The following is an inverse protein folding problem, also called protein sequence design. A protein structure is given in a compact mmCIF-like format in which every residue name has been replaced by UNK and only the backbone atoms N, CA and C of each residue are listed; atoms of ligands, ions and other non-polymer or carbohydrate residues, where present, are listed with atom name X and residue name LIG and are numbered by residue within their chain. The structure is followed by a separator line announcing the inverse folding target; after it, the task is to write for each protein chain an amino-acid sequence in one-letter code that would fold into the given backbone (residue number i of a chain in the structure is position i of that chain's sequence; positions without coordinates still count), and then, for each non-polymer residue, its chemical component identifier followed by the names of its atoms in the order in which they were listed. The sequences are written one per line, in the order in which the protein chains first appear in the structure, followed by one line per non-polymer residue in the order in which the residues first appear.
data_IF_314153264454
#
_entry.id   IF_314153264454
#
_cell.length_a   1.000
_cell.length_b   1.000
_cell.length_c   1.000
_cell.angle_alpha   90.00
_cell.angle_beta   90.00
_cell.angle_gamma   90.00
#
_symmetry.space_group_name_H-M   'P 1'
#
loop_
_entity.id
_entity.type
_entity.pdbx_description
1 polymer ?
#
# COMPACT_ATOMS: atom_id res chain seq x y z
N UNK A 1 20.63 -6.85 20.93
CA UNK A 1 21.53 -7.40 19.60
C UNK A 1 20.14 -7.64 18.60
N UNK A 2 19.77 -6.91 17.61
CA UNK A 2 19.58 -7.43 16.70
C UNK A 2 20.25 -8.19 15.43
N UNK A 3 19.53 -9.01 15.05
CA UNK A 3 20.17 -10.00 14.18
C UNK A 3 19.57 -9.84 12.79
N UNK A 4 20.29 -9.77 11.87
CA UNK A 4 19.27 -9.65 10.51
C UNK A 4 19.90 -10.74 9.38
N UNK A 5 19.20 -11.31 8.65
CA UNK A 5 19.77 -12.54 7.93
C UNK A 5 18.45 -13.23 7.12
N UNK A 6 18.65 -13.42 5.64
CA UNK A 6 17.81 -14.25 4.49
C UNK A 6 17.83 -15.63 4.70
N UNK A 7 17.13 -16.16 4.12
CA UNK A 7 16.84 -17.63 3.65
C UNK A 7 15.45 -17.71 2.73
N UNK A 8 15.92 -18.97 2.24
CA UNK A 8 14.96 -19.31 1.07
C UNK A 8 14.04 -20.28 1.54
N UNK A 9 12.74 -19.90 0.82
CA UNK A 9 11.83 -21.34 1.30
C UNK A 9 11.59 -22.06 -0.18
N UNK A 10 12.10 -23.01 0.13
CA UNK A 10 12.03 -23.98 -1.45
C UNK A 10 10.33 -24.27 -1.30
N UNK A 11 9.38 -24.57 -0.13
CA UNK A 11 8.10 -24.96 -0.71
C UNK A 11 7.67 -23.98 -0.85
N UNK A 12 8.08 -22.41 -0.64
CA UNK A 12 7.12 -21.55 -1.03
C UNK A 12 7.44 -20.77 -2.50
N UNK A 13 8.82 -21.61 -2.87
CA UNK A 13 9.82 -21.10 -3.92
C UNK A 13 10.04 -19.60 -3.75
N UNK A 14 10.03 -18.90 -2.58
CA UNK A 14 10.48 -17.37 -1.48
C UNK A 14 11.57 -16.95 -1.19
N UNK A 15 12.19 -15.67 -1.12
CA UNK A 15 12.87 -14.96 0.08
C UNK A 15 12.60 -14.30 1.15
N UNK A 16 12.60 -14.94 2.05
CA UNK A 16 12.27 -14.04 3.35
C UNK A 16 13.21 -13.48 3.99
N UNK A 17 13.37 -12.50 4.23
CA UNK A 17 14.48 -11.02 4.87
C UNK A 17 13.95 -11.31 6.54
N UNK A 18 14.77 -11.01 7.37
CA UNK A 18 14.35 -10.49 8.69
C UNK A 18 15.04 -9.66 9.66
N UNK A 19 14.60 -8.90 10.28
CA UNK A 19 15.21 -8.11 11.14
C UNK A 19 14.97 -8.56 13.04
N UNK A 20 15.32 -9.40 13.17
CA UNK A 20 14.82 -10.02 14.70
C UNK A 20 15.45 -9.13 15.86
N UNK A 21 14.69 -9.04 17.09
CA UNK A 21 15.20 -8.55 18.36
C UNK A 21 15.99 -9.35 19.08
N UNK A 22 15.93 -9.45 20.35
CA UNK A 22 16.94 -10.40 21.50
C UNK A 22 16.02 -11.46 21.64
N UNK A 23 14.75 -11.43 21.55
CA UNK A 23 13.79 -12.57 22.22
C UNK A 23 13.34 -13.35 20.10
N UNK A 24 14.39 -13.20 19.68
CA UNK A 24 14.19 -13.64 18.26
C UNK A 24 12.76 -13.49 17.48
N UNK A 25 11.80 -12.31 18.19
CA UNK A 25 11.10 -11.76 17.28
C UNK A 25 10.94 -10.86 16.08
N UNK A 26 10.21 -11.37 15.47
CA UNK A 26 10.59 -10.36 14.08
C UNK A 26 10.43 -8.92 13.97
N UNK A 27 11.16 -7.97 14.25
CA UNK A 27 11.06 -6.01 13.94
C UNK A 27 10.91 -5.83 12.60
N UNK A 28 11.18 -6.19 11.86
CA UNK A 28 10.88 -6.54 9.93
C UNK A 28 11.03 -7.62 9.56
N UNK A 29 10.06 -7.82 8.23
CA UNK A 29 9.90 -8.93 7.65
C UNK A 29 9.90 -8.69 6.25
N UNK A 30 10.53 -8.88 5.64
CA UNK A 30 10.17 -8.99 3.99
C UNK A 30 10.39 -10.12 3.20
N UNK A 31 9.29 -10.35 2.74
CA UNK A 31 8.89 -11.62 1.69
C UNK A 31 9.14 -11.39 0.21
N UNK A 32 9.65 -11.87 -0.62
CA UNK A 32 9.73 -12.08 -2.02
C UNK A 32 9.80 -13.39 -2.52
N UNK A 33 8.37 -13.27 -3.99
CA UNK A 33 8.37 -14.74 -4.49
C UNK A 33 10.18 -15.21 -5.03
N UNK A 34 10.05 -16.22 -5.65
CA UNK A 34 11.64 -16.67 -5.72
C UNK A 34 12.09 -16.24 -7.02
N UNK A 35 11.37 -15.81 -8.04
CA UNK A 35 11.24 -15.87 -9.25
C UNK A 35 11.86 -14.30 -9.48
N UNK A 36 11.20 -12.89 -8.03
CA UNK A 36 12.29 -12.20 -7.71
C UNK A 36 13.34 -12.02 -7.17
N UNK A 37 14.24 -11.85 -8.30
CA UNK A 37 15.45 -11.75 -8.20
C UNK A 37 15.80 -10.50 -7.29
N UNK A 38 15.63 -10.36 -6.07
CA UNK A 38 16.60 -9.00 -4.92
C UNK A 38 18.15 -9.11 -5.47
N UNK A 39 18.29 -8.01 -6.40
CA UNK A 39 19.27 -8.02 -6.60
C UNK A 39 20.27 -7.90 -5.49
N UNK A 40 21.48 -8.80 -5.81
CA UNK A 40 22.96 -8.36 -5.55
C UNK A 40 23.56 -7.62 -6.45
N UNK A 41 23.39 -5.90 -5.81
CA UNK A 41 23.99 -4.62 -6.25
C UNK A 41 25.34 -5.21 -7.62
N UNK A 42 25.69 -3.94 -8.14
CA UNK A 42 24.54 -2.58 -8.17
C UNK A 42 24.79 -2.38 -10.08
N UNK A 43 23.97 -1.87 -10.20
CA UNK A 43 23.40 -1.36 -11.45
C UNK A 43 22.96 0.20 -10.94
N UNK A 44 23.57 1.32 -12.12
CA UNK A 44 22.80 2.52 -11.27
C UNK A 44 21.48 2.75 -11.98
N UNK A 45 21.02 3.64 -11.29
CA UNK A 45 19.60 4.14 -11.74
C UNK A 45 19.36 4.52 -13.26
N UNK A 46 20.48 3.98 -14.13
CA UNK A 46 20.38 4.14 -15.66
C UNK A 46 19.11 3.23 -16.53
N UNK A 47 19.07 1.68 -15.50
CA UNK A 47 17.52 1.61 -16.72
C UNK A 47 17.04 2.12 -16.62
N UNK A 48 16.27 3.07 -17.75
CA UNK A 48 15.25 3.55 -17.56
C UNK A 48 14.13 2.98 -17.66
N UNK A 49 13.43 3.25 -16.81
CA UNK A 49 11.79 2.28 -16.66
C UNK A 49 11.13 2.49 -17.62
N UNK A 50 11.75 1.34 -18.91
CA UNK A 50 11.29 0.88 -20.01
C UNK A 50 10.39 -0.35 -20.16
N UNK A 51 10.01 -0.68 -18.97
CA UNK A 51 8.44 -1.23 -18.58
C UNK A 51 7.49 -0.32 -17.86
N UNK A 52 6.29 -0.38 -18.41
CA UNK A 52 5.34 0.37 -18.47
C UNK A 52 4.97 0.22 -17.21
N UNK A 53 4.85 1.30 -15.80
CA UNK A 53 4.36 1.36 -14.60
C UNK A 53 3.27 0.61 -14.17
N UNK A 54 2.13 -0.04 -15.52
CA UNK A 54 0.90 -0.53 -15.40
C UNK A 54 1.37 -2.79 -15.38
N UNK A 55 2.11 -2.85 -16.06
CA UNK A 55 2.83 -4.08 -15.86
C UNK A 55 3.55 -4.68 -14.49
N UNK A 56 3.41 -3.98 -13.49
CA UNK A 56 4.29 -4.41 -12.39
C UNK A 56 3.64 -5.30 -11.27
N UNK A 57 2.82 -5.40 -11.38
CA UNK A 57 1.19 -6.19 -10.81
C UNK A 57 1.61 -7.65 -10.57
N UNK A 58 1.67 -7.91 -11.79
CA UNK A 58 1.36 -9.59 -11.81
C UNK A 58 1.89 -10.16 -13.45
N UNK A 59 2.72 -11.26 -13.00
CA UNK A 59 3.31 -12.06 -14.22
C UNK A 59 1.72 -12.28 -14.93
N UNK A 60 2.38 -12.93 -16.16
CA UNK A 60 1.33 -13.41 -17.28
C UNK A 60 0.57 -14.57 -16.96
N UNK A 61 0.71 -15.11 -15.77
CA UNK A 61 0.07 -16.18 -14.93
C UNK A 61 -0.90 -16.17 -14.12
N UNK A 62 -0.98 -14.32 -13.67
CA UNK A 62 -1.05 -13.19 -12.58
C UNK A 62 -1.08 -13.12 -11.20
N UNK A 63 0.19 -14.32 -11.48
CA UNK A 63 1.07 -14.10 -9.86
C UNK A 63 1.48 -12.73 -9.56
N UNK A 64 1.13 -12.00 -8.79
CA UNK A 64 2.08 -11.12 -7.99
C UNK A 64 3.69 -10.60 -7.94
N UNK A 65 3.82 -10.27 -8.93
CA UNK A 65 5.76 -9.50 -9.43
C UNK A 65 6.28 -8.99 -8.25
N UNK A 66 5.95 -8.71 -6.51
CA UNK A 66 6.06 -7.84 -5.48
C UNK A 66 5.90 -8.70 -4.73
N UNK A 67 7.21 -7.83 -3.31
CA UNK A 67 7.04 -8.75 -2.10
C UNK A 67 5.65 -9.05 -1.83
N UNK A 68 5.41 -9.99 -1.05
CA UNK A 68 4.17 -11.00 -0.37
C UNK A 68 4.05 -10.30 0.44
N UNK A 69 5.01 -9.47 1.28
CA UNK A 69 5.31 -8.89 2.75
C UNK A 69 6.34 -7.94 2.72
N UNK A 70 6.51 -6.97 3.90
CA UNK A 70 6.75 -5.55 3.96
C UNK A 70 6.60 -5.14 5.15
N UNK A 71 6.38 -5.87 6.57
CA UNK A 71 5.46 -5.21 7.70
C UNK A 71 6.79 -5.05 8.82
N UNK A 72 6.73 -4.13 9.14
CA UNK A 72 7.20 -3.69 10.46
C UNK A 72 6.46 -3.54 12.13
N UNK A 73 7.02 -4.39 12.81
CA UNK A 73 6.22 -4.46 14.32
C UNK A 73 6.37 -3.31 15.15
N UNK A 74 7.16 -2.40 14.26
CA UNK A 74 7.00 -0.71 15.12
C UNK A 74 5.78 0.24 14.16
N UNK A 75 6.03 0.21 13.20
CA UNK A 75 4.63 0.68 12.04
C UNK A 75 3.50 -0.21 12.67
N UNK A 76 3.39 -1.45 13.05
CA UNK A 76 1.71 -2.17 13.21
C UNK A 76 1.40 -1.29 14.46
N UNK A 77 2.53 -1.33 15.34
CA UNK A 77 2.07 -0.85 17.01
C UNK A 77 1.82 0.65 16.54
N UNK A 78 2.49 1.25 15.69
CA UNK A 78 1.83 3.17 15.56
C UNK A 78 0.48 2.90 15.27
N UNK A 79 -0.03 1.56 13.97
CA UNK A 79 -1.37 1.79 13.28
C UNK A 79 -2.10 1.36 14.11
N UNK A 80 -2.16 0.79 14.86
CA UNK A 80 -2.80 0.11 16.33
C UNK A 80 -3.22 1.41 17.36
N UNK A 81 -2.32 2.15 17.37
CA UNK A 81 -2.37 2.79 18.63
C UNK A 81 -2.87 4.55 17.99
N UNK A 82 -2.83 4.99 16.96
CA UNK A 82 -3.31 5.85 16.17
C UNK A 82 -4.50 5.60 15.32
N UNK A 83 -4.80 4.54 14.74
CA UNK A 83 -5.98 3.79 14.19
C UNK A 83 -6.57 3.08 14.42
N UNK A 84 -6.12 2.58 15.53
CA UNK A 84 -7.17 1.22 16.25
C UNK A 84 -6.93 -0.44 15.62
N UNK A 85 -8.19 -1.30 15.49
CA UNK A 85 -8.06 -2.39 15.04
C UNK A 85 -8.25 -2.14 13.41
N UNK A 86 -9.10 -1.14 13.16
CA UNK A 86 -8.91 -1.42 11.74
C UNK A 86 -7.84 -0.80 10.85
N UNK A 87 -7.15 0.21 11.03
CA UNK A 87 -5.56 0.43 11.02
C UNK A 87 -5.13 -0.55 11.12
N UNK A 88 -4.97 -1.87 11.79
CA UNK A 88 -4.37 -2.73 11.72
C UNK A 88 -4.43 -3.65 10.65
N UNK A 89 -6.10 -3.73 10.38
CA UNK A 89 -6.36 -4.59 9.25
C UNK A 89 -5.81 -4.11 8.06
N UNK A 90 -6.11 -2.82 8.09
CA UNK A 90 -5.69 -1.54 6.56
C UNK A 90 -4.20 -1.99 6.37
N UNK A 91 -3.18 -2.00 7.41
CA UNK A 91 -2.18 -2.33 7.54
C UNK A 91 -1.35 -3.48 6.98
N UNK A 92 -2.03 -4.40 7.54
CA UNK A 92 -2.09 -5.70 7.28
C UNK A 92 -2.41 -6.19 5.43
N UNK A 93 -3.55 -5.58 5.14
CA UNK A 93 -4.23 -5.81 3.77
C UNK A 93 -2.70 -5.32 2.88
N UNK A 94 -2.15 -3.96 3.48
CA UNK A 94 -0.99 -3.52 2.26
C UNK A 94 -0.09 -3.94 2.22
N UNK A 95 0.67 -4.40 3.83
CA UNK A 95 1.57 -4.64 3.97
C UNK A 95 2.34 -6.07 4.10
N UNK A 96 1.17 -6.95 4.00
CA UNK A 96 1.15 -8.39 4.34
C UNK A 96 1.07 -8.65 6.28
N UNK A 97 0.81 -10.37 6.75
CA UNK A 97 0.87 -10.09 7.62
C UNK A 97 2.11 -10.58 8.29
N UNK A 98 2.70 -10.10 9.30
CA UNK A 98 4.31 -10.56 9.46
C UNK A 98 4.19 -12.17 10.25
N UNK A 99 5.36 -12.90 10.13
CA UNK A 99 5.18 -14.42 10.98
C UNK A 99 4.91 -13.87 12.07
N UNK A 100 3.90 -14.59 13.21
CA UNK A 100 3.77 -14.89 14.46
C UNK A 100 4.52 -15.50 15.02
N UNK A 101 5.36 -14.83 15.90
CA UNK A 101 6.19 -14.83 17.16
C UNK A 101 7.83 -15.06 16.72
N UNK A 102 8.55 -15.73 17.58
CA UNK A 102 9.98 -16.37 17.10
C UNK A 102 10.40 -16.87 15.70
N UNK A 103 11.04 -16.38 15.33
CA UNK A 103 11.69 -17.09 13.98
C UNK A 103 12.82 -17.39 14.28
N UNK A 104 13.19 -18.79 14.34
CA UNK A 104 14.36 -19.41 14.29
C UNK A 104 15.25 -19.47 13.01
N UNK A 105 16.61 -19.23 12.68
CA UNK A 105 17.36 -19.20 11.69
C UNK A 105 17.25 -20.36 11.09
N UNK A 106 17.14 -21.17 10.06
CA UNK A 106 17.46 -22.41 9.56
C UNK A 106 19.17 -22.68 9.73
N UNK A 107 19.62 -23.59 9.10
CA UNK A 107 20.84 -23.85 9.17
C UNK A 107 21.54 -23.59 7.91
N UNK A 108 20.75 -22.77 6.63
CA UNK A 108 20.96 -22.42 5.40
C UNK A 108 20.43 -21.22 5.33
N UNK A 109 20.14 -20.25 6.43
CA UNK A 109 20.25 -18.62 6.70
C UNK A 109 21.55 -17.95 6.55
N UNK A 110 21.58 -17.21 5.59
CA UNK A 110 22.63 -16.28 5.53
C UNK A 110 22.40 -15.10 6.45
N UNK A 111 23.47 -14.44 7.30
CA UNK A 111 23.52 -13.42 7.89
C UNK A 111 23.79 -11.86 6.56
N UNK A 112 22.87 -10.97 6.92
CA UNK A 112 23.30 -9.82 5.56
C UNK A 112 23.32 -9.01 6.84
N UNK A 113 24.69 -7.79 5.98
CA UNK A 113 24.43 -6.68 6.94
C UNK A 113 23.49 -5.61 6.75
N UNK A 114 23.43 -5.14 7.98
CA UNK A 114 22.19 -3.72 8.08
C UNK A 114 22.22 -2.59 6.30
N UNK A 115 23.18 -2.70 5.97
CA UNK A 115 23.13 -1.93 4.71
C UNK A 115 22.25 -2.97 3.35
N UNK A 116 22.09 -4.25 3.16
CA UNK A 116 22.10 -4.89 2.40
C UNK A 116 20.33 -5.21 3.07
N UNK A 117 19.91 -5.05 4.34
CA UNK A 117 18.48 -5.59 5.14
C UNK A 117 17.86 -3.97 4.38
N UNK A 118 18.41 -2.89 4.55
CA UNK A 118 17.45 -1.83 4.35
C UNK A 118 16.96 -1.73 3.07
N UNK A 119 18.61 -2.05 1.89
CA UNK A 119 17.72 -1.84 0.68
C UNK A 119 16.88 -2.64 -0.12
N UNK A 120 16.78 -4.42 1.10
CA UNK A 120 15.80 -5.13 0.70
C UNK A 120 14.30 -5.01 1.20
N UNK A 121 14.37 -3.91 2.01
CA UNK A 121 13.00 -3.81 3.12
C UNK A 121 12.49 -2.29 2.07
N UNK A 122 13.57 -1.42 1.39
CA UNK A 122 12.97 -0.31 1.11
C UNK A 122 12.16 -0.49 -0.19
N UNK A 123 13.09 -1.35 -0.81
CA UNK A 123 12.22 -2.28 -2.07
C UNK A 123 11.44 -3.24 -1.62
N UNK A 124 11.19 -3.94 -0.83
CA UNK A 124 9.66 -4.69 -0.38
C UNK A 124 8.29 -3.37 0.09
N UNK A 125 8.80 -2.76 1.04
CA UNK A 125 7.68 -1.14 1.20
C UNK A 125 7.01 -0.57 -0.53
N UNK A 126 8.25 -0.28 -1.39
CA UNK A 126 8.15 -0.06 -2.71
C UNK A 126 7.30 -1.02 -3.77
N UNK A 127 7.67 -2.04 -3.80
CA UNK A 127 6.89 -2.80 -4.25
C UNK A 127 5.27 -3.57 -3.54
N UNK A 128 5.26 -3.50 -2.16
CA UNK A 128 3.75 -3.38 -1.53
C UNK A 128 3.02 -2.32 -1.65
N UNK A 129 3.56 -1.19 -2.01
CA UNK A 129 2.88 0.15 -2.31
C UNK A 129 1.87 0.30 -3.92
N UNK A 130 2.56 -0.85 -4.52
CA UNK A 130 2.82 -0.68 -5.91
C UNK A 130 1.48 -1.95 -6.53
N UNK A 131 1.53 -3.56 -5.59
CA UNK A 131 0.80 -4.57 -5.70
C UNK A 131 -0.60 -4.09 -5.09
N UNK A 132 -1.29 -5.00 -6.27
CA UNK A 132 -2.42 -5.09 -5.43
C UNK A 132 -3.08 -6.13 -4.88
N UNK A 133 -4.05 -5.21 -3.60
CA UNK A 133 -3.87 -6.43 -2.64
C UNK A 133 -5.48 -6.72 -2.72
N UNK A 134 -5.84 -7.70 -2.77
CA UNK A 134 -7.57 -8.20 -3.05
C UNK A 134 -8.28 -8.46 -1.38
N UNK A 135 -7.69 -8.57 -0.14
CA UNK A 135 -7.94 -8.73 1.06
C UNK A 135 -8.16 -7.86 2.05
N UNK A 136 -8.51 -7.95 3.35
CA UNK A 136 -8.91 -6.62 4.07
C UNK A 136 -10.56 -6.33 4.31
N UNK A 137 -10.28 -5.13 5.05
CA UNK A 137 -11.70 -4.83 5.14
C UNK A 137 -11.91 -3.24 3.68
N UNK A 138 -11.18 -3.62 3.47
CA UNK A 138 -11.33 -2.59 2.11
C UNK A 138 -10.48 -2.81 0.98
N UNK A 139 -10.45 -3.53 0.33
CA UNK A 139 -9.80 -4.14 -0.97
C UNK A 139 -9.50 -3.41 -2.09
N UNK A 140 -8.21 -3.44 -3.21
CA UNK A 140 -8.07 -2.58 -3.98
C UNK A 140 -10.00 -3.33 -5.56
N UNK A 141 -10.29 -2.25 -5.67
CA UNK A 141 -11.22 -2.13 -6.75
C UNK A 141 -12.56 -1.95 -5.80
N UNK A 142 -12.83 -2.30 -4.66
CA UNK A 142 -14.25 -2.41 -3.62
C UNK A 142 -14.92 -0.69 -4.13
N UNK A 143 -15.92 -0.97 -4.52
CA UNK A 143 -16.25 0.38 -4.63
C UNK A 143 -17.64 1.04 -3.23
N UNK A 144 -17.33 2.04 -3.01
CA UNK A 144 -17.82 2.90 -2.30
C UNK A 144 -18.48 4.06 -2.09
N UNK A 145 -19.79 4.46 -1.84
CA UNK A 145 -20.28 5.57 -1.24
C UNK A 145 -19.52 7.02 -0.95
N UNK A 146 -19.61 8.19 -0.88
CA UNK A 146 -19.11 8.67 0.06
C UNK A 146 -19.32 10.05 -0.70
N UNK A 147 -19.23 11.32 0.67
CA UNK A 147 -20.01 12.62 0.22
C UNK A 147 -18.71 13.51 0.12
N UNK A 148 -18.25 14.32 -0.76
CA UNK A 148 -17.32 14.99 -1.01
C UNK A 148 -17.32 16.61 0.14
N UNK A 149 -16.27 16.56 0.79
CA UNK A 149 -16.08 16.95 2.14
C UNK A 149 -15.55 18.33 2.32
N UNK A 150 -14.38 18.19 1.44
CA UNK A 150 -13.66 19.52 1.18
C UNK A 150 -12.78 19.57 -0.25
N UNK A 151 -12.45 20.39 -0.78
CA UNK A 151 -11.46 20.90 -1.80
C UNK A 151 -10.22 21.67 -1.25
N UNK A 152 -9.63 21.12 -0.12
CA UNK A 152 -8.74 21.61 0.67
C UNK A 152 -7.70 22.60 -0.05
N UNK A 153 -7.45 23.10 -1.48
CA UNK A 153 -6.67 23.85 -2.21
C UNK A 153 -7.60 24.30 -3.28
N UNK A 154 -8.74 24.22 -3.29
CA UNK A 154 -9.67 24.72 -3.91
C UNK A 154 -9.45 23.80 -5.59
N UNK A 155 -10.29 24.14 -6.31
CA UNK A 155 -10.70 23.00 -7.68
C UNK A 155 -9.41 23.38 -8.20
N UNK A 156 -8.78 22.34 -9.07
CA UNK A 156 -8.06 22.07 -10.22
C UNK A 156 -6.43 21.99 -9.48
N UNK A 157 -6.24 21.88 -8.30
CA UNK A 157 -5.02 21.94 -7.69
C UNK A 157 -4.84 20.74 -7.68
N UNK A 158 -5.48 19.99 -6.63
CA UNK A 158 -4.68 18.72 -6.11
C UNK A 158 -5.50 17.09 -6.20
N UNK A 159 -6.97 17.58 -5.85
CA UNK A 159 -7.58 16.80 -5.48
C UNK A 159 -8.72 17.12 -4.33
N UNK A 160 -9.93 16.37 -4.01
CA UNK A 160 -10.54 16.37 -3.17
C UNK A 160 -10.32 15.53 -2.26
N UNK A 161 -11.22 15.65 -0.78
CA UNK A 161 -11.27 14.55 0.41
C UNK A 161 -12.91 14.08 0.43
N UNK A 162 -12.95 12.92 0.40
CA UNK A 162 -14.84 12.46 0.54
C UNK A 162 -14.62 11.58 2.00
N UNK A 163 -15.58 12.23 3.02
CA UNK A 163 -15.95 11.40 3.60
C UNK A 163 -17.14 9.93 3.41
N UNK A 164 -16.07 9.34 3.94
CA UNK A 164 -17.07 7.83 3.87
C UNK A 164 -17.69 7.45 4.76
N UNK A 165 -18.98 6.79 4.19
CA UNK A 165 -20.00 6.47 5.35
C UNK A 165 -19.90 5.16 6.37
N UNK A 166 -18.92 4.43 5.93
CA UNK A 166 -18.87 3.11 6.40
C UNK A 166 -17.26 2.66 7.32
N UNK A 167 -16.48 4.29 7.35
CA UNK A 167 -15.33 4.05 7.68
C UNK A 167 -14.66 5.39 7.78
N UNK A 168 -14.69 6.00 9.17
CA UNK A 168 -14.05 6.86 10.16
C UNK A 168 -12.38 7.01 9.49
N UNK A 169 -12.19 7.03 8.23
CA UNK A 169 -10.49 7.24 7.54
C UNK A 169 -10.87 7.96 6.27
N UNK A 170 -9.78 9.04 6.75
CA UNK A 170 -10.06 10.32 5.68
C UNK A 170 -9.86 9.60 4.27
N UNK A 171 -10.48 9.49 3.32
CA UNK A 171 -10.55 9.92 2.00
C UNK A 171 -10.10 10.74 0.82
N UNK A 172 -9.08 10.42 -0.12
CA UNK A 172 -8.98 11.14 -1.30
C UNK A 172 -9.27 11.16 -2.83
N UNK A 173 -9.62 11.79 -3.25
CA UNK A 173 -9.42 11.53 -4.94
C UNK A 173 -8.39 12.56 -5.69
N UNK A 174 -7.59 11.96 -6.22
CA UNK A 174 -6.28 12.90 -6.97
C UNK A 174 -7.04 13.42 -8.17
N UNK A 175 -6.65 14.57 -8.55
CA UNK A 175 -6.88 15.58 -9.06
C UNK A 175 -6.64 14.82 -10.95
N UNK A 176 -5.56 13.51 -10.79
CA UNK A 176 -5.77 12.63 -12.18
C UNK A 176 -6.45 12.37 -12.04
N UNK A 177 -7.61 11.67 -11.64
CA UNK A 177 -8.89 11.09 -11.71
C UNK A 177 -9.90 12.12 -11.45
N UNK A 178 -9.97 13.08 -12.13
CA UNK A 178 -11.09 14.13 -11.85
C UNK A 178 -11.15 14.72 -13.89
N UNK A 179 -12.20 15.63 -13.88
CA UNK A 179 -12.19 16.43 -14.96
C UNK A 179 -11.39 17.21 -14.85
N UNK A 180 -10.64 17.35 -16.16
CA UNK A 180 -9.86 18.47 -16.49
C UNK A 180 -10.35 20.41 -16.18
N UNK A 181 -11.30 20.55 -16.56
CA UNK A 181 -11.97 21.50 -16.14
C UNK A 181 -12.31 21.45 -14.62
N UNK A 182 -11.57 22.68 -14.13
CA UNK A 182 -11.82 22.52 -12.56
C UNK A 182 -13.29 22.81 -11.73
N UNK A 183 -14.12 23.95 -12.63
CA UNK A 183 -15.42 23.97 -13.06
C UNK A 183 -16.31 22.68 -12.50
N UNK A 184 -16.46 21.78 -13.58
CA UNK A 184 -17.18 20.83 -13.52
C UNK A 184 -16.50 19.19 -12.30
N UNK A 185 -15.45 19.68 -11.36
CA UNK A 185 -15.03 19.08 -10.60
C UNK A 185 -16.18 18.97 -9.48
N UNK A 186 -16.36 18.02 -8.41
CA UNK A 186 -18.04 17.96 -8.07
C UNK A 186 -17.39 19.07 -6.96
N UNK A 187 -19.00 19.23 -6.62
CA UNK A 187 -18.56 20.52 -5.02
C UNK A 187 -19.04 20.03 -4.27
N UNK A 188 -18.40 20.52 -3.12
CA UNK A 188 -19.11 20.09 -1.38
C UNK A 188 -19.78 19.61 -1.07
N UNK A 189 -20.45 18.31 -1.00
CA UNK A 189 -21.44 18.03 -0.33
C UNK A 189 -22.40 16.77 -1.25
N UNK A 190 -21.63 17.22 -2.51
CA UNK A 190 -21.67 16.17 -3.86
C UNK A 190 -21.60 14.45 -3.09
N UNK A 191 -22.51 13.42 -2.69
CA UNK A 191 -22.54 12.12 -3.34
C UNK A 191 -22.44 11.27 -3.93
N UNK A 192 -21.58 10.39 -4.46
CA UNK A 192 -20.98 9.98 -5.24
C UNK A 192 -20.45 8.13 -5.15
N UNK A 193 -20.17 7.51 -5.89
CA UNK A 193 -19.81 6.26 -5.74
C UNK A 193 -18.43 6.22 -6.12
N UNK A 194 -17.01 5.75 -5.48
CA UNK A 194 -16.15 5.76 -5.63
C UNK A 194 -15.33 4.57 -5.48
N UNK A 195 -13.90 4.18 -6.74
CA UNK A 195 -13.84 3.02 -6.32
C UNK A 195 -12.30 3.06 -5.36
N UNK A 196 -12.04 2.30 -4.70
CA UNK A 196 -10.59 2.29 -3.80
C UNK A 196 -9.32 2.04 -4.86
N UNK A 197 -8.60 2.29 -5.07
CA UNK A 197 -7.84 2.34 -5.39
C UNK A 197 -6.15 1.82 -5.03
N UNK A 198 -5.83 2.48 -3.59
CA UNK A 198 -4.88 2.19 -2.74
C UNK A 198 -4.92 2.85 -1.19
N UNK A 199 -4.76 1.99 -0.27
CA UNK A 199 -4.42 2.66 0.75
C UNK A 199 -2.92 3.03 0.97
N UNK A 200 -2.68 4.43 2.09
CA UNK A 200 -1.43 4.84 2.18
C UNK A 200 -1.15 5.25 3.28
N UNK A 201 -0.41 4.65 4.17
CA UNK A 201 0.00 5.08 5.46
C UNK A 201 1.27 6.05 5.11
N UNK A 202 1.74 6.77 6.07
CA UNK A 202 2.74 7.51 6.58
C UNK A 202 2.72 7.47 7.80
N UNK A 203 3.60 6.58 8.37
CA UNK A 203 4.30 6.38 9.77
C UNK A 203 5.20 6.62 10.60
N UNK A 204 5.83 7.90 9.76
CA UNK A 204 6.64 8.67 10.73
C UNK A 204 6.60 9.45 11.90
N UNK A 205 7.69 10.15 12.72
CA UNK A 205 7.41 9.93 13.99
C UNK A 205 6.44 11.31 14.03
N UNK A 206 6.95 12.48 13.51
CA UNK A 206 6.83 13.51 12.93
C UNK A 206 5.23 13.91 11.90
N UNK A 207 4.95 13.01 11.39
CA UNK A 207 3.70 12.61 11.06
C UNK A 207 3.32 11.20 10.84
N UNK A 208 1.59 11.18 11.77
CA UNK A 208 1.15 9.56 11.18
C UNK A 208 0.28 10.28 10.34
N UNK A 209 0.00 9.59 8.97
CA UNK A 209 -1.20 9.23 8.58
C UNK A 209 -1.77 8.25 8.21
N UNK A 210 -2.98 8.00 7.93
CA UNK A 210 -3.68 7.12 7.11
C UNK A 210 -4.66 7.49 5.75
N UNK A 211 -4.57 7.01 4.48
CA UNK A 211 -5.50 7.66 3.66
C UNK A 211 -5.90 6.52 2.76
N UNK A 212 -7.43 6.79 2.50
CA UNK A 212 -7.71 5.70 1.35
C UNK A 212 -7.83 6.87 -0.03
N UNK A 213 -7.36 6.12 -0.98
CA UNK A 213 -7.09 6.91 -2.33
C UNK A 213 -8.27 5.85 -3.16
N UNK A 214 -9.20 6.88 -3.67
CA UNK A 214 -10.14 7.23 -4.16
C UNK A 214 -10.12 7.30 -6.16
N UNK A 215 -10.24 6.78 -6.71
CA UNK A 215 -11.35 6.86 -7.84
C UNK A 215 -12.54 7.46 -8.31
N UNK A 216 -13.48 8.18 -9.24
CA UNK A 216 -14.61 8.42 -9.74
C UNK A 216 -15.12 7.35 -10.13
N UNK A 217 -16.42 6.29 -10.03
CA UNK A 217 -16.69 5.48 -11.21
C UNK A 217 -17.31 5.90 -12.15
N UNK A 218 -17.57 7.29 -12.36
CA UNK A 218 -18.34 7.57 -13.24
C UNK A 218 -18.04 9.16 -13.22
N UNK A 219 -17.53 9.88 -14.39
CA UNK A 219 -17.45 11.39 -13.90
C UNK A 219 -18.48 11.70 -15.24
N UNK A 220 -19.47 12.70 -15.05
CA UNK A 220 -20.42 13.50 -15.91
C UNK A 220 -19.56 13.99 -17.19
N UNK A 221 -19.90 14.36 -18.34
CA UNK A 221 -20.16 15.43 -19.16
C UNK A 221 -20.01 16.34 -18.57
N UNK A 222 -19.20 17.41 -19.20
CA UNK A 222 -18.79 18.81 -18.53
C UNK A 222 -20.50 19.89 -19.09
N UNK A 223 -20.31 19.72 -18.03
CA UNK A 223 -22.01 21.23 -17.37
C UNK A 223 -23.18 19.96 -17.17
N UNK A 224 -22.92 18.90 -16.84
CA UNK A 224 -23.75 17.79 -16.62
C UNK A 224 -23.43 17.67 -15.11
N UNK A 225 -24.78 17.20 -14.40
CA UNK A 225 -24.66 16.76 -12.71
C UNK A 225 -24.18 16.05 -12.72
N UNK A 226 -23.13 15.56 -11.41
CA UNK A 226 -22.33 14.42 -11.13
C UNK A 226 -23.52 12.99 -10.82
N UNK A 227 -23.04 12.24 -11.03
CA UNK A 227 -24.27 10.58 -10.62
C UNK A 227 -24.26 10.69 -9.43
N UNK A 228 -25.77 10.44 -8.96
CA UNK A 228 -26.17 9.55 -8.05
C UNK A 228 -26.22 8.26 -7.71
N UNK A 229 -25.34 7.80 -6.71
CA UNK A 229 -25.29 5.97 -6.52
C UNK A 229 -26.78 5.88 -6.46
N UNK A 230 -26.88 4.53 -7.49
CA UNK A 230 -27.77 3.95 -7.17
C UNK A 230 -28.54 3.67 -5.84
N UNK A 231 -29.98 3.99 -5.38
CA UNK A 231 -30.15 3.48 -4.11
C UNK A 231 -29.70 2.20 -3.94
N UNK A 232 -29.48 1.42 -2.58
CA UNK A 232 -29.11 0.38 -2.31
C UNK A 232 -31.19 -0.83 -2.35
#
# INVERSE_FOLDING_TARGET
MTRRFRCHSPEDDAWSWYETGDDDRPLREAVFAGALRVPTLPEPLSEPLSEPLSDRGTDADGTPRGAAVAASRDQLRVAREEFGPLGVQLYEAVYGVMTPGPVVAPGDAEPVTEEEFERAWARAVFHRHFTRYDSGPLPQGTRVTGTVSVLPWGPGLTGLFVALDALDVPAFVDMAWLPRDPGDWPPVGTVAEFEVTTIRFDLRPEYTGLQVRLRPTAVPPSGEPWPRPARP
#
